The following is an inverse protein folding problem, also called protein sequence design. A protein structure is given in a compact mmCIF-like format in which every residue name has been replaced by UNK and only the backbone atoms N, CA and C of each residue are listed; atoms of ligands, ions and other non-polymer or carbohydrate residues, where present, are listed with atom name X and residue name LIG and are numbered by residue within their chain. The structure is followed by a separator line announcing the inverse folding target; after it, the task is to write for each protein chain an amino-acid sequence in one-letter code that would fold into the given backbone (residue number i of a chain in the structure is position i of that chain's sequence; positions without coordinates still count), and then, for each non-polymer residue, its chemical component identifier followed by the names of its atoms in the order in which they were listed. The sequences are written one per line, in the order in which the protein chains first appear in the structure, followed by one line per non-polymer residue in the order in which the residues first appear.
data_IF_355063528007
#
_entry.id   IF_355063528007
#
_cell.length_a   1.000
_cell.length_b   1.000
_cell.length_c   1.000
_cell.angle_alpha   90.00
_cell.angle_beta   90.00
_cell.angle_gamma   90.00
#
_symmetry.space_group_name_H-M   'P 1'
#
loop_
_entity.id
_entity.type
_entity.pdbx_description
1 polymer ?
#
# COMPACT_ATOMS: atom_id res chain seq x y z
N UNK A 1 6.76 6.81 -26.02
CA UNK A 1 8.31 6.25 -25.56
C UNK A 1 7.58 6.97 -24.28
N UNK A 2 8.10 6.57 -22.96
CA UNK A 2 8.35 6.32 -21.61
C UNK A 2 9.35 5.65 -20.95
N UNK A 3 10.18 5.95 -21.25
CA UNK A 3 11.65 4.89 -20.75
C UNK A 3 11.85 5.49 -19.35
N UNK A 4 11.50 4.44 -18.50
CA UNK A 4 12.08 4.07 -17.05
C UNK A 4 11.58 4.73 -15.79
N UNK A 5 11.22 4.33 -14.63
CA UNK A 5 12.16 3.42 -14.08
C UNK A 5 12.94 2.38 -14.00
N UNK A 6 14.00 2.19 -13.63
CA UNK A 6 14.97 1.20 -13.73
C UNK A 6 15.56 0.77 -12.13
N UNK A 7 14.25 1.04 -11.52
CA UNK A 7 14.55 1.17 -10.23
C UNK A 7 13.76 -0.21 -9.77
N UNK A 8 14.57 -1.37 -8.93
CA UNK A 8 13.52 -2.29 -8.19
C UNK A 8 12.93 -1.91 -7.06
N UNK A 9 13.52 -0.59 -6.70
CA UNK A 9 12.65 -0.27 -5.17
C UNK A 9 10.99 0.06 -6.11
N UNK A 10 11.24 1.13 -6.98
CA UNK A 10 9.96 1.70 -7.70
C UNK A 10 9.43 1.14 -8.13
N UNK A 11 9.78 0.08 -8.84
CA UNK A 11 9.15 -1.11 -9.90
C UNK A 11 7.96 -1.65 -8.32
N UNK A 12 8.95 -2.19 -7.68
CA UNK A 12 8.24 -3.04 -6.20
C UNK A 12 7.09 -2.37 -6.09
N UNK A 13 7.57 -0.65 -5.51
CA UNK A 13 6.33 0.18 -4.97
C UNK A 13 5.63 -0.02 -6.16
N UNK A 14 5.31 0.53 -7.19
CA UNK A 14 4.10 0.02 -7.98
C UNK A 14 3.36 -1.30 -8.04
N UNK A 15 4.22 -2.18 -8.09
CA UNK A 15 3.73 -3.34 -7.94
C UNK A 15 2.72 -3.68 -6.85
N UNK A 16 3.22 -3.10 -5.55
CA UNK A 16 2.63 -3.05 -4.29
C UNK A 16 1.10 -2.04 -4.36
N UNK A 17 1.44 -1.11 -4.90
CA UNK A 17 0.36 -0.13 -4.93
C UNK A 17 -0.89 -0.52 -6.09
N UNK A 18 -0.51 -1.15 -7.31
CA UNK A 18 -1.39 -2.27 -7.96
C UNK A 18 -2.14 -2.91 -7.22
N UNK A 19 -1.58 -4.13 -6.39
CA UNK A 19 -2.00 -5.02 -5.66
C UNK A 19 -3.14 -4.00 -4.80
N UNK A 20 -2.76 -3.69 -3.63
CA UNK A 20 -3.78 -3.10 -3.13
C UNK A 20 -4.72 -2.32 -3.45
N UNK A 21 -4.50 -1.42 -4.45
CA UNK A 21 -5.43 -0.70 -5.22
C UNK A 21 -6.88 -1.41 -5.80
N UNK A 22 -5.84 -2.97 -6.52
CA UNK A 22 -7.15 -3.45 -7.30
C UNK A 22 -7.76 -4.63 -6.24
N UNK A 23 -7.34 -4.70 -5.14
CA UNK A 23 -8.10 -6.12 -4.29
C UNK A 23 -8.44 -7.27 -4.39
N UNK A 24 -9.14 -7.95 -4.16
CA UNK A 24 -9.96 -9.01 -4.74
C UNK A 24 -11.09 -8.79 -6.14
N UNK A 25 -10.51 -8.60 -7.25
CA UNK A 25 -11.32 -8.43 -8.38
C UNK A 25 -12.62 -9.23 -8.81
N UNK A 26 -12.58 -10.27 -7.60
CA UNK A 26 -13.45 -11.20 -8.24
C UNK A 26 -15.01 -11.40 -7.83
N UNK A 27 -15.56 -9.86 -7.42
CA UNK A 27 -16.70 -9.35 -7.52
C UNK A 27 -17.07 -8.68 -8.31
N UNK A 28 -16.42 -7.76 -9.10
CA UNK A 28 -17.09 -7.08 -10.25
C UNK A 28 -17.22 -7.79 -11.89
N UNK A 29 -16.86 -8.89 -12.04
CA UNK A 29 -16.67 -9.61 -13.03
C UNK A 29 -18.66 -10.36 -13.33
N UNK A 30 -18.85 -10.44 -12.23
CA UNK A 30 -20.14 -11.13 -12.19
C UNK A 30 -21.40 -10.19 -12.53
N UNK A 31 -21.59 -9.12 -11.76
CA UNK A 31 -22.45 -8.41 -11.72
C UNK A 31 -22.92 -7.42 -13.10
N UNK A 32 -22.01 -7.86 -14.07
CA UNK A 32 -22.62 -7.17 -15.81
C UNK A 32 -22.94 -8.41 -16.44
N UNK A 33 -22.92 -9.95 -16.20
CA UNK A 33 -23.88 -10.77 -16.86
C UNK A 33 -24.87 -11.17 -17.24
N UNK A 34 -25.62 -10.13 -15.95
CA UNK A 34 -27.22 -10.79 -15.34
C UNK A 34 -28.01 -9.45 -16.04
N UNK A 35 -27.77 -8.89 -16.84
CA UNK A 35 -28.98 -7.80 -17.28
C UNK A 35 -29.07 -6.86 -18.81
N UNK A 36 -28.69 -8.63 -19.88
CA UNK A 36 -28.82 -8.22 -20.98
C UNK A 36 -29.95 -9.51 -21.93
N UNK A 37 -30.88 -9.37 -20.89
CA UNK A 37 -32.17 -9.37 -22.06
C UNK A 37 -33.46 -9.07 -21.31
N UNK A 38 -34.56 -8.59 -22.64
CA UNK A 38 -35.93 -7.92 -22.33
C UNK A 38 -36.06 -7.17 -22.41
N UNK A 39 -36.94 -6.35 -23.54
CA UNK A 39 -37.59 -5.55 -24.22
C UNK A 39 -37.46 -4.12 -24.12
N UNK A 40 -36.97 -3.87 -25.57
CA UNK A 40 -37.29 -3.18 -26.63
C UNK A 40 -39.09 -2.24 -26.22
N UNK A 41 -39.14 -1.23 -26.43
CA UNK A 41 -40.28 -0.40 -26.79
C UNK A 41 -39.87 1.14 -26.49
N UNK A 42 -39.36 1.98 -26.99
CA UNK A 42 -40.45 3.01 -27.94
C UNK A 42 -41.24 3.51 -27.11
N UNK A 43 -40.84 4.78 -27.02
CA UNK A 43 -41.94 6.12 -27.44
C UNK A 43 -40.88 7.19 -27.01
N UNK A 44 -41.49 8.04 -27.76
CA UNK A 44 -40.85 9.63 -27.60
C UNK A 44 -41.87 10.32 -27.18
N UNK A 45 -41.56 11.54 -26.51
CA UNK A 45 -42.17 12.97 -26.88
C UNK A 45 -42.10 14.16 -25.69
N UNK A 46 -40.65 14.88 -25.87
CA UNK A 46 -40.95 16.15 -25.53
C UNK A 46 -41.94 16.65 -25.31
N UNK A 47 -41.96 18.04 -23.60
CA UNK A 47 -42.00 19.16 -24.33
C UNK A 47 -41.67 19.41 -22.65
N UNK A 48 -40.98 21.21 -22.43
CA UNK A 48 -40.47 21.80 -21.07
C UNK A 48 -41.82 22.67 -20.57
N UNK A 49 -41.97 23.53 -19.63
CA UNK A 49 -41.94 24.80 -19.31
C UNK A 49 -41.85 24.49 -17.72
N UNK A 50 -41.37 25.25 -16.98
CA UNK A 50 -40.78 26.48 -15.67
C UNK A 50 -42.27 26.92 -14.87
N UNK A 51 -41.53 27.01 -13.75
CA UNK A 51 -42.16 27.66 -12.39
C UNK A 51 -43.22 27.33 -11.85
N UNK A 52 -43.45 27.48 -10.11
CA UNK A 52 -43.83 28.14 -9.17
C UNK A 52 -43.55 28.21 -7.98
N UNK A 53 -43.29 29.31 -7.03
CA UNK A 53 -42.81 29.06 -5.87
C UNK A 53 -43.85 29.29 -5.06
N UNK A 54 -43.90 28.59 -3.70
CA UNK A 54 -44.26 29.47 -2.64
C UNK A 54 -43.75 28.73 -1.02
N UNK A 55 -42.62 28.78 -0.03
CA UNK A 55 -43.14 29.46 0.93
C UNK A 55 -44.45 28.92 1.78
N UNK A 56 -44.30 28.77 2.95
CA UNK A 56 -43.36 28.36 4.48
C UNK A 56 -43.79 27.79 5.55
N UNK A 57 -42.74 27.92 6.51
CA UNK A 57 -43.46 27.97 8.12
C UNK A 57 -43.17 26.45 8.69
N UNK A 58 -42.74 26.06 9.21
CA UNK A 58 -42.56 25.91 11.02
C UNK A 58 -43.99 25.39 11.61
N UNK A 59 -43.71 24.13 12.53
CA UNK A 59 -43.54 24.63 14.04
C UNK A 59 -43.49 23.29 14.56
N UNK A 60 -42.64 22.49 15.68
CA UNK A 60 -42.46 22.06 16.89
C UNK A 60 -43.54 21.23 17.03
N UNK A 61 -43.10 20.27 17.86
CA UNK A 61 -44.06 19.57 19.40
C UNK A 61 -43.66 18.47 19.78
N UNK A 62 -43.09 18.59 21.16
CA UNK A 62 -42.30 17.73 22.03
C UNK A 62 -43.57 17.03 22.87
N UNK A 63 -43.42 15.73 23.51
CA UNK A 63 -44.22 15.48 24.72
C UNK A 63 -43.73 14.26 25.06
N UNK A 64 -42.75 13.28 25.69
CA UNK A 64 -42.88 12.92 27.02
C UNK A 64 -43.51 12.01 27.68
N UNK A 65 -43.05 11.33 27.90
CA UNK A 65 -43.02 10.25 29.17
C UNK A 65 -44.47 9.59 29.54
N UNK A 66 -44.22 7.91 29.87
CA UNK A 66 -44.12 7.63 31.14
C UNK A 66 -43.53 6.59 31.29
N UNK A 67 -42.98 6.20 33.22
CA UNK A 67 -42.91 4.97 33.96
C UNK A 67 -44.03 3.93 33.91
N UNK A 68 -43.62 3.06 34.45
CA UNK A 68 -43.69 2.11 35.58
C UNK A 68 -44.23 0.74 35.25
N UNK A 69 -43.95 -0.21 36.65
CA UNK A 69 -43.16 -1.45 36.24
C UNK A 69 -44.65 -2.44 36.71
N UNK A 70 -44.48 -3.65 37.44
CA UNK A 70 -43.42 -4.19 38.21
C UNK A 70 -42.95 -5.72 38.43
N UNK A 71 -42.08 -6.27 39.26
CA UNK A 71 -42.14 -7.64 39.64
C UNK A 71 -42.62 -8.85 39.17
N UNK A 72 -41.94 -10.30 39.01
CA UNK A 72 -41.96 -11.54 40.06
C UNK A 72 -40.51 -12.04 39.61
N UNK A 73 -41.17 -13.31 41.15
CA UNK A 73 -39.62 -13.85 41.48
C UNK A 73 -39.85 -15.38 41.51
N UNK A 74 -38.77 -15.96 41.47
CA UNK A 74 -38.25 -17.23 42.22
C UNK A 74 -37.99 -18.32 41.77
N UNK A 75 -37.14 -19.28 41.90
CA UNK A 75 -37.03 -20.50 41.98
C UNK A 75 -36.01 -21.30 40.59
N UNK A 76 -35.54 -22.38 41.07
CA UNK A 76 -34.60 -22.98 41.64
C UNK A 76 -34.23 -24.83 40.98
N UNK A 77 -33.31 -25.05 40.85
CA UNK A 77 -32.89 -26.23 40.54
C UNK A 77 -32.54 -26.78 39.21
N UNK A 78 -31.55 -27.41 38.70
CA UNK A 78 -31.25 -28.30 37.97
C UNK A 78 -29.64 -28.74 38.00
N UNK A 79 -29.08 -29.61 38.92
CA UNK A 79 -28.11 -30.62 38.41
C UNK A 79 -27.11 -30.06 37.02
N UNK A 80 -25.79 -30.31 37.62
CA UNK A 80 -24.72 -30.21 37.14
C UNK A 80 -24.46 -31.49 36.26
N UNK A 81 -24.48 -31.68 34.97
CA UNK A 81 -23.83 -32.47 33.94
C UNK A 81 -22.03 -31.85 34.00
N UNK A 82 -21.23 -33.03 33.88
CA UNK A 82 -19.87 -32.60 33.05
C UNK A 82 -20.11 -31.96 31.67
N UNK A 83 -19.42 -30.32 31.52
CA UNK A 83 -18.95 -29.74 30.40
C UNK A 83 -18.02 -30.96 29.54
N UNK A 84 -18.79 -31.26 28.54
CA UNK A 84 -17.25 -31.88 27.73
C UNK A 84 -17.06 -30.65 26.56
N UNK A 85 -15.83 -30.57 27.01
CA UNK A 85 -14.89 -29.24 25.92
C UNK A 85 -15.48 -29.51 24.46
N UNK A 86 -16.40 -28.22 23.97
CA UNK A 86 -16.69 -28.11 22.66
C UNK A 86 -15.41 -27.97 21.93
N UNK A 87 -15.21 -28.84 21.21
CA UNK A 87 -14.30 -28.81 19.71
C UNK A 87 -14.64 -27.62 19.23
N UNK A 88 -13.74 -26.22 18.42
CA UNK A 88 -14.24 -25.24 17.87
C UNK A 88 -14.47 -25.92 16.71
N UNK A 89 -16.10 -26.32 16.30
CA UNK A 89 -16.60 -26.12 14.97
C UNK A 89 -15.84 -25.04 13.96
N UNK A 90 -15.11 -25.40 12.82
CA UNK A 90 -14.81 -24.57 12.12
C UNK A 90 -15.74 -23.58 11.25
N UNK A 91 -16.18 -22.61 12.08
CA UNK A 91 -17.56 -21.69 11.26
C UNK A 91 -17.11 -21.73 9.61
N UNK A 92 -18.44 -21.48 8.81
CA UNK A 92 -17.97 -21.48 8.03
C UNK A 92 -17.12 -20.43 7.67
N UNK A 93 -16.01 -20.00 6.88
CA UNK A 93 -15.42 -19.06 6.32
C UNK A 93 -16.00 -18.38 5.60
N UNK A 94 -16.35 -16.85 6.20
CA UNK A 94 -17.36 -15.86 5.47
C UNK A 94 -15.55 -14.79 4.82
N UNK A 95 -15.37 -15.30 3.64
CA UNK A 95 -14.55 -14.70 2.85
C UNK A 95 -15.33 -13.48 2.64
N UNK A 96 -14.95 -12.35 3.34
CA UNK A 96 -15.28 -10.83 2.92
C UNK A 96 -14.34 -10.84 1.93
N UNK A 97 -15.05 -10.32 1.26
CA UNK A 97 -14.34 -9.70 -0.59
C UNK A 97 -13.49 -8.52 -0.20
N UNK A 98 -12.29 -8.52 -0.60
CA UNK A 98 -11.10 -7.89 -0.53
C UNK A 98 -11.76 -6.60 -1.29
N UNK A 99 -12.38 -5.72 -0.58
CA UNK A 99 -13.06 -4.74 -1.45
C UNK A 99 -11.39 -4.16 -1.71
N UNK A 100 -11.71 -2.72 -3.16
CA UNK A 100 -10.45 -2.36 -3.27
C UNK A 100 -10.30 -0.97 -2.64
N UNK A 101 -8.56 -0.94 -2.32
CA UNK A 101 -8.28 -0.20 -1.40
C UNK A 101 -8.29 1.17 -2.19
N UNK A 102 -8.71 2.33 -0.80
CA UNK A 102 -7.67 3.89 -1.57
C UNK A 102 -6.48 3.86 -0.95
N UNK A 103 -5.68 4.65 -1.86
CA UNK A 103 -4.39 4.93 -1.24
C UNK A 103 -3.94 6.13 -0.89
N UNK A 104 -3.39 6.54 -0.04
CA UNK A 104 -2.67 8.05 0.65
C UNK A 104 -1.04 7.78 0.11
N UNK A 105 -0.84 8.02 -1.34
CA UNK A 105 0.43 8.08 -1.58
C UNK A 105 1.42 9.72 -1.28
N UNK A 106 2.72 9.45 -0.14
CA UNK A 106 3.08 10.51 0.13
C UNK A 106 4.44 9.94 -1.00
N UNK A 107 4.42 10.78 -1.98
CA UNK A 107 5.62 10.99 -2.87
C UNK A 107 6.80 12.00 -2.24
N UNK A 108 8.05 11.81 -2.41
CA UNK A 108 8.92 12.89 -2.31
C UNK A 108 9.48 12.75 -3.16
N UNK A 109 9.28 12.14 -4.37
CA UNK A 109 9.92 11.76 -5.75
C UNK A 109 8.99 11.97 -7.22
N UNK A 110 9.32 12.63 -8.23
CA UNK A 110 7.64 12.20 -9.32
C UNK A 110 7.74 10.95 -9.31
N UNK A 111 6.12 10.58 -9.70
CA UNK A 111 5.75 9.46 -9.85
C UNK A 111 5.46 9.85 -11.15
N UNK A 112 5.91 8.31 -11.50
CA UNK A 112 5.09 7.93 -13.43
C UNK A 112 3.92 7.21 -13.45
N UNK A 113 2.68 7.86 -13.60
CA UNK A 113 1.64 7.65 -13.58
C UNK A 113 0.96 6.64 -14.59
N UNK A 114 2.04 7.18 -15.78
CA UNK A 114 2.12 6.10 -16.94
C UNK A 114 2.48 4.59 -16.30
N UNK A 115 3.38 4.89 -15.79
CA UNK A 115 4.42 2.81 -15.48
C UNK A 115 3.84 2.84 -14.18
N UNK A 116 2.83 3.54 -13.38
CA UNK A 116 1.77 3.30 -13.08
C UNK A 116 0.75 1.99 -13.14
N UNK A 117 0.07 3.10 -13.78
CA UNK A 117 -0.97 2.80 -14.91
C UNK A 117 -0.61 1.23 -16.02
N UNK A 118 0.14 1.35 -16.66
CA UNK A 118 1.06 -0.05 -17.03
C UNK A 118 1.33 -1.01 -16.29
N UNK A 119 1.38 -1.18 -15.24
CA UNK A 119 1.22 -1.69 -13.99
C UNK A 119 0.46 -2.81 -13.56
N UNK A 120 -0.58 -1.52 -13.12
CA UNK A 120 -1.58 -2.03 -13.10
C UNK A 120 -2.90 -2.55 -13.87
N UNK A 121 -2.39 -2.26 -15.38
CA UNK A 121 -3.48 -2.95 -16.62
C UNK A 121 -2.79 -4.30 -16.33
N UNK A 122 -1.40 -4.71 -16.43
CA UNK A 122 -0.77 -6.03 -16.85
C UNK A 122 -1.21 -6.67 -15.43
N UNK A 123 -1.41 -6.09 -14.70
CA UNK A 123 -1.68 -7.01 -13.43
C UNK A 123 -2.82 -7.12 -13.53
N UNK A 124 -4.35 -6.56 -13.87
CA UNK A 124 -5.50 -6.66 -14.38
C UNK A 124 -5.32 -8.27 -15.17
N UNK A 125 -4.64 -7.94 -16.86
CA UNK A 125 -4.40 -9.11 -17.43
C UNK A 125 -3.95 -10.32 -16.99
N UNK A 126 -3.15 -10.33 -16.20
CA UNK A 126 -2.41 -11.49 -15.44
C UNK A 126 -3.05 -12.30 -14.55
N UNK A 127 -4.62 -11.45 -14.22
CA UNK A 127 -5.38 -12.04 -13.10
C UNK A 127 -6.31 -12.28 -13.85
N UNK A 128 -6.96 -11.63 -14.74
CA UNK A 128 -8.19 -12.44 -15.19
C UNK A 128 -7.38 -12.11 -17.29
N UNK A 129 -6.70 -13.60 -17.71
CA UNK A 129 -6.24 -13.55 -19.21
C UNK A 129 -7.39 -13.39 -20.19
N UNK A 130 -8.89 -13.18 -19.87
CA UNK A 130 -10.04 -13.36 -20.46
C UNK A 130 -10.65 -12.48 -20.93
N UNK A 131 -10.29 -11.41 -19.86
CA UNK A 131 -10.93 -9.94 -19.38
C UNK A 131 -10.41 -9.63 -21.24
N UNK A 132 -11.54 -8.62 -21.77
CA UNK A 132 -11.46 -7.77 -22.53
C UNK A 132 -10.34 -6.47 -22.40
N UNK A 133 -9.64 -5.94 -23.52
CA UNK A 133 -8.79 -4.55 -23.30
C UNK A 133 -9.40 -3.42 -22.71
N UNK A 134 -10.55 -3.11 -23.22
CA UNK A 134 -11.74 -1.95 -22.63
C UNK A 134 -12.21 -2.00 -21.08
N UNK A 135 -12.30 -2.88 -20.92
CA UNK A 135 -13.03 -3.45 -19.56
C UNK A 135 -11.63 -3.52 -18.64
N UNK A 136 -10.57 -3.85 -18.99
CA UNK A 136 -9.53 -3.41 -18.01
C UNK A 136 -8.80 -2.25 -18.28
N UNK A 137 -8.94 -1.70 -19.00
CA UNK A 137 -8.69 0.06 -19.05
C UNK A 137 -9.42 0.55 -17.97
N UNK A 138 -11.10 0.17 -18.05
CA UNK A 138 -11.76 0.61 -17.45
C UNK A 138 -11.49 0.54 -15.62
N UNK A 139 -11.44 -0.72 -15.71
CA UNK A 139 -10.47 -0.88 -14.33
C UNK A 139 -9.73 -0.62 -13.81
N UNK A 140 -8.16 -0.36 -14.74
CA UNK A 140 -7.19 0.89 -14.49
C UNK A 140 -7.74 1.61 -14.13
N UNK A 141 -8.53 2.78 -14.95
CA UNK A 141 -8.96 4.05 -14.41
C UNK A 141 -9.80 4.65 -13.49
N UNK A 142 -10.47 3.26 -13.08
CA UNK A 142 -10.88 3.02 -12.05
C UNK A 142 -10.23 3.40 -10.59
N UNK A 143 -9.18 1.95 -11.15
CA UNK A 143 -7.90 1.84 -9.90
C UNK A 143 -7.37 2.75 -9.54
N UNK A 144 -7.09 3.94 -10.38
CA UNK A 144 -6.23 4.55 -10.08
C UNK A 144 -7.06 6.10 -9.71
N UNK A 145 -8.45 6.28 -9.94
CA UNK A 145 -8.67 7.65 -9.32
C UNK A 145 -8.63 7.56 -7.79
N UNK A 146 -8.86 6.27 -7.19
CA UNK A 146 -8.64 5.62 -6.14
C UNK A 146 -7.12 6.26 -5.19
N UNK A 147 -6.19 6.44 -5.57
CA UNK A 147 -4.82 6.77 -5.90
C UNK A 147 -4.95 8.14 -5.08
N UNK A 148 -4.62 8.64 -3.93
CA UNK A 148 -4.62 10.20 -3.56
C UNK A 148 -3.08 10.61 -3.59
N UNK A 149 -2.75 11.27 -4.40
CA UNK A 149 -1.02 11.58 -3.99
C UNK A 149 -0.31 13.41 -3.55
N UNK A 150 0.24 13.34 -2.73
CA UNK A 150 0.47 14.13 -1.62
C UNK A 150 2.00 14.25 -1.91
N UNK A 151 2.24 15.39 -2.12
CA UNK A 151 4.05 16.01 -2.30
C UNK A 151 4.55 16.69 -1.29
N UNK A 152 4.49 16.12 -0.33
CA UNK A 152 5.23 17.32 0.74
C UNK A 152 6.44 17.72 0.41
N UNK A 153 7.01 19.01 0.43
CA UNK A 153 8.26 19.74 -0.07
C UNK A 153 9.33 19.78 1.12
N UNK A 154 8.39 19.51 2.39
CA UNK A 154 9.11 19.16 3.72
C UNK A 154 9.48 18.16 4.40
N UNK A 155 10.01 17.99 5.72
CA UNK A 155 9.50 17.32 6.76
C UNK A 155 8.62 17.52 7.48
N UNK A 156 8.27 19.07 7.78
CA UNK A 156 7.07 19.38 8.27
C UNK A 156 6.00 19.53 7.72
N UNK A 157 5.89 19.39 6.52
CA UNK A 157 5.01 19.45 5.94
C UNK A 157 4.15 18.18 5.83
N UNK A 158 5.39 17.18 5.27
CA UNK A 158 5.17 15.95 5.49
C UNK A 158 4.21 15.44 6.87
N UNK A 159 4.91 15.52 7.71
CA UNK A 159 4.08 15.61 9.13
C UNK A 159 2.90 16.10 9.11
N UNK A 160 2.81 17.31 8.32
CA UNK A 160 1.19 17.93 8.67
C UNK A 160 0.11 17.49 7.62
N UNK A 161 0.78 17.12 6.56
CA UNK A 161 -0.04 16.42 5.50
C UNK A 161 -0.77 14.92 6.00
N UNK A 162 0.36 14.12 6.67
CA UNK A 162 -0.30 12.89 7.27
C UNK A 162 -1.34 13.22 8.53
N UNK A 163 -1.24 14.32 9.24
CA UNK A 163 -2.19 14.32 10.66
C UNK A 163 -3.54 15.26 9.63
N UNK A 164 -3.49 15.75 8.63
CA UNK A 164 -4.68 16.03 8.22
C UNK A 164 -5.33 15.06 7.07
N UNK A 165 -4.74 13.57 7.05
CA UNK A 165 -5.16 12.59 6.18
C UNK A 165 -6.95 11.75 6.98
N UNK A 166 -6.77 11.54 8.18
CA UNK A 166 -7.97 11.67 8.86
C UNK A 166 -9.36 12.21 8.56
N UNK A 167 -9.13 13.68 8.23
CA UNK A 167 -9.95 14.90 8.10
C UNK A 167 -10.38 14.91 6.42
N UNK A 168 -9.06 14.72 5.97
CA UNK A 168 -9.57 14.14 4.10
C UNK A 168 -9.89 12.82 3.75
N UNK A 169 -9.88 11.83 4.22
CA UNK A 169 -11.02 10.20 4.06
C UNK A 169 -12.00 10.08 4.78
N UNK A 170 -12.19 10.88 5.80
CA UNK A 170 -13.24 10.82 6.62
C UNK A 170 -14.41 11.73 6.10
N UNK A 171 -13.91 12.65 5.10
CA UNK A 171 -15.02 13.96 4.68
C UNK A 171 -15.72 12.82 3.74
N UNK A 172 -17.11 13.14 4.04
CA UNK A 172 -17.98 12.32 2.96
C UNK A 172 -17.98 13.07 1.49
N UNK A 173 -17.66 14.21 1.38
CA UNK A 173 -17.40 14.04 0.00
C UNK A 173 -16.00 13.97 -0.79
N UNK A 174 -15.12 12.80 0.24
CA UNK A 174 -14.30 12.18 -0.57
C UNK A 174 -15.16 10.80 -1.21
N UNK A 175 -14.46 10.44 -2.49
CA UNK A 175 -15.02 9.73 -3.11
C UNK A 175 -14.53 7.80 -2.89
N UNK A 176 -13.49 7.95 -2.13
CA UNK A 176 -12.98 7.21 -1.54
C UNK A 176 -13.48 6.97 0.07
N UNK A 177 -14.54 7.21 0.72
CA UNK A 177 -14.85 7.82 2.46
C UNK A 177 -14.72 6.24 2.98
N UNK A 178 -15.78 5.59 1.90
CA UNK A 178 -16.26 3.92 1.76
C UNK A 178 -15.09 3.25 2.00
N UNK A 179 -14.14 3.41 1.94
CA UNK A 179 -13.05 2.04 0.86
C UNK A 179 -12.02 2.02 2.19
N UNK A 180 -11.85 0.95 2.30
CA UNK A 180 -10.06 0.60 2.86
C UNK A 180 -9.14 1.77 2.45
N UNK A 181 -8.60 1.80 3.46
CA UNK A 181 -6.93 2.69 3.13
C UNK A 181 -6.10 2.22 3.47
N UNK A 182 -4.60 2.53 2.95
CA UNK A 182 -3.30 1.84 3.13
C UNK A 182 -2.67 3.43 2.71
N UNK A 183 -1.34 3.61 3.93
CA UNK A 183 -0.85 4.87 3.57
C UNK A 183 0.69 4.33 2.77
N UNK A 184 0.89 4.88 2.16
CA UNK A 184 2.17 4.56 1.49
C UNK A 184 3.41 6.12 1.13
N UNK A 185 4.26 6.18 1.76
CA UNK A 185 5.30 6.79 2.01
C UNK A 185 6.53 6.69 1.12
N UNK A 186 6.92 7.26 -0.08
CA UNK A 186 8.01 6.97 -0.74
C UNK A 186 8.97 8.08 -1.18
N UNK A 187 9.70 8.56 -0.82
CA UNK A 187 10.65 7.82 0.30
C UNK A 187 10.35 8.31 2.29
N UNK A 188 10.83 7.57 2.67
CA UNK A 188 10.38 8.09 4.18
C UNK A 188 11.90 8.56 4.85
N UNK A 189 13.02 8.31 3.61
CA UNK A 189 14.46 8.28 4.23
C UNK A 189 14.58 9.65 3.55
N UNK A 190 13.83 10.38 2.74
CA UNK A 190 14.08 11.62 2.01
C UNK A 190 14.52 12.79 2.94
N UNK A 191 13.94 13.27 3.72
CA UNK A 191 14.32 14.34 4.81
C UNK A 191 15.80 14.40 5.42
N UNK A 192 15.93 13.17 5.79
CA UNK A 192 16.82 12.40 6.85
C UNK A 192 17.99 13.52 7.12
N UNK A 193 19.22 13.71 6.42
CA UNK A 193 19.80 14.45 5.79
C UNK A 193 19.36 16.22 6.54
N UNK A 194 18.54 16.28 6.06
CA UNK A 194 17.57 17.82 6.23
C UNK A 194 17.73 17.87 7.67
N UNK A 195 16.77 17.16 8.33
CA UNK A 195 16.33 16.79 9.74
C UNK A 195 17.79 16.96 10.50
N UNK A 196 18.61 15.94 10.14
CA UNK A 196 20.17 16.07 10.80
C UNK A 196 20.93 16.78 10.99
N UNK A 197 20.74 17.86 9.90
CA UNK A 197 21.75 18.85 9.79
C UNK A 197 21.35 19.97 10.64
N UNK A 198 19.77 19.96 10.61
CA UNK A 198 19.25 21.22 10.98
C UNK A 198 18.83 21.02 12.68
N UNK A 199 19.61 19.57 13.50
CA UNK A 199 19.75 19.37 14.68
C UNK A 199 20.71 19.87 15.02
N UNK A 200 22.10 19.09 14.10
CA UNK A 200 23.72 19.42 14.64
C UNK A 200 23.96 21.24 14.96
N UNK A 201 22.93 22.32 14.16
CA UNK A 201 23.01 23.31 14.09
C UNK A 201 22.78 24.28 15.19
N UNK A 202 21.71 23.74 15.88
CA UNK A 202 21.18 24.10 17.04
C UNK A 202 21.05 22.82 18.40
N UNK A 203 21.98 23.52 19.08
CA UNK A 203 21.90 23.13 20.40
C UNK A 203 21.07 22.65 21.26
N UNK A 204 20.47 21.08 21.45
CA UNK A 204 19.26 20.69 22.00
C UNK A 204 17.96 20.37 21.24
N UNK A 205 17.89 20.62 19.76
CA UNK A 205 17.09 20.24 19.15
C UNK A 205 17.10 18.48 19.17
N UNK A 206 15.34 18.13 19.74
CA UNK A 206 15.68 16.54 19.01
C UNK A 206 14.78 16.73 17.81
N UNK A 207 15.57 15.59 16.73
CA UNK A 207 15.26 15.94 15.72
C UNK A 207 13.59 15.35 15.20
N UNK A 208 13.18 15.50 14.46
CA UNK A 208 11.58 15.39 13.91
C UNK A 208 10.96 13.85 13.39
N UNK A 209 11.87 13.25 13.19
CA UNK A 209 11.69 11.79 12.72
C UNK A 209 10.83 10.60 13.79
N UNK A 210 10.96 10.95 15.36
CA UNK A 210 9.81 10.52 16.01
C UNK A 210 8.42 11.04 16.25
N UNK A 211 8.98 12.57 15.70
CA UNK A 211 7.08 13.23 15.65
C UNK A 211 6.67 12.72 14.28
N UNK A 212 7.36 12.06 13.27
CA UNK A 212 7.15 11.77 11.93
C UNK A 212 6.21 10.08 12.80
N UNK A 213 6.69 9.83 12.86
CA UNK A 213 6.84 8.13 13.48
C UNK A 213 5.14 8.18 14.45
N UNK A 214 5.24 9.19 15.23
CA UNK A 214 4.45 9.15 16.35
C UNK A 214 3.07 9.24 15.79
N UNK A 215 3.21 10.31 14.52
CA UNK A 215 2.09 10.84 13.74
C UNK A 215 1.54 9.98 12.76
N UNK A 216 2.34 8.63 12.33
CA UNK A 216 2.44 7.67 11.37
C UNK A 216 1.21 6.61 12.27
N UNK A 217 1.79 6.19 13.48
CA UNK A 217 1.04 5.31 14.09
C UNK A 217 -0.18 5.63 14.44
N UNK A 218 -0.69 7.36 15.14
CA UNK A 218 -1.81 7.51 15.26
C UNK A 218 -3.05 7.95 14.35
N UNK A 219 -2.51 8.11 12.95
CA UNK A 219 -3.50 8.14 11.67
C UNK A 219 -3.55 6.68 11.24
N UNK A 220 -2.26 5.79 11.18
CA UNK A 220 -2.61 4.55 10.83
C UNK A 220 -3.70 4.00 11.82
N UNK A 221 -3.64 3.89 13.31
CA UNK A 221 -4.90 3.34 14.36
C UNK A 221 -5.76 4.07 13.91
N UNK A 222 -5.75 5.48 13.76
CA UNK A 222 -7.24 6.45 13.53
C UNK A 222 -8.17 5.95 12.15
N UNK A 223 -7.27 5.52 11.17
CA UNK A 223 -7.76 5.45 10.04
C UNK A 223 -8.01 3.82 9.53
N UNK A 224 -7.44 2.99 10.42
CA UNK A 224 -7.17 1.20 10.22
C UNK A 224 -6.44 1.39 9.09
N UNK A 225 -5.59 1.85 9.07
CA UNK A 225 -5.16 1.74 7.62
C UNK A 225 -3.22 1.39 7.73
N UNK A 226 -2.79 0.18 6.63
CA UNK A 226 -1.62 -0.43 7.03
C UNK A 226 -0.66 0.90 6.73
N UNK A 227 0.72 0.86 7.05
CA UNK A 227 1.80 1.70 6.21
C UNK A 227 2.86 0.81 5.37
N UNK A 228 3.02 1.14 4.64
CA UNK A 228 4.03 0.78 3.40
C UNK A 228 4.88 2.16 3.20
N UNK A 229 6.23 1.76 3.61
CA UNK A 229 7.36 2.90 3.12
C UNK A 229 8.54 2.15 2.84
N UNK A 230 9.22 3.36 2.04
CA UNK A 230 10.36 3.00 0.79
C UNK A 230 11.60 3.88 2.25
N UNK A 231 12.85 3.04 2.40
CA UNK A 231 13.96 3.66 3.14
C UNK A 231 14.90 3.96 1.93
N UNK A 232 15.96 4.37 2.06
CA UNK A 232 17.32 4.08 1.23
C UNK A 232 18.50 3.29 2.70
N UNK A 233 18.94 2.50 2.14
CA UNK A 233 20.02 1.78 2.57
C UNK A 233 21.31 3.54 2.65
N UNK A 234 21.54 3.65 3.80
CA UNK A 234 23.00 4.53 3.54
C UNK A 234 23.71 3.87 4.36
N UNK A 235 24.05 2.36 4.79
CA UNK A 235 24.93 2.40 5.25
C UNK A 235 25.67 0.57 4.33
N UNK A 236 27.42 1.16 4.39
CA UNK A 236 27.71 -0.11 3.45
C UNK A 236 27.44 -1.24 3.56
N UNK A 237 26.95 -2.07 2.71
CA UNK A 237 26.52 -3.60 3.01
C UNK A 237 27.77 -4.34 2.98
N UNK A 238 27.96 -4.81 4.05
CA UNK A 238 28.83 -5.80 4.49
C UNK A 238 28.82 -7.29 4.26
N UNK A 239 28.34 -7.46 2.56
CA UNK A 239 28.09 -9.02 2.37
C UNK A 239 29.42 -9.69 2.47
N UNK A 240 28.85 -10.48 4.07
CA UNK A 240 29.67 -11.69 4.56
C UNK A 240 30.00 -12.47 3.24
N UNK A 241 31.23 -12.87 2.44
CA UNK A 241 31.39 -13.83 1.89
C UNK A 241 31.50 -15.35 2.40
N UNK A 242 30.45 -15.57 2.57
CA UNK A 242 30.22 -17.36 3.14
C UNK A 242 31.08 -18.16 2.46
N UNK A 243 32.02 -18.79 3.14
CA UNK A 243 32.99 -20.30 2.64
C UNK A 243 32.17 -21.39 2.20
N UNK A 244 30.97 -21.52 2.07
CA UNK A 244 30.05 -22.65 2.04
C UNK A 244 29.41 -22.40 0.79
N UNK A 245 29.27 -21.28 0.17
CA UNK A 245 28.79 -21.32 -1.71
C UNK A 245 27.47 -20.96 -1.27
N UNK A 246 26.84 -21.09 -0.06
CA UNK A 246 25.33 -20.56 0.32
C UNK A 246 25.55 -19.03 0.61
N UNK A 247 24.13 -18.55 -0.16
CA UNK A 247 23.77 -17.03 -0.02
C UNK A 247 23.20 -16.87 1.73
N UNK A 248 24.05 -15.98 2.28
CA UNK A 248 23.86 -15.69 3.10
C UNK A 248 22.71 -14.63 3.59
N UNK A 249 21.82 -15.23 4.47
CA UNK A 249 20.83 -14.01 4.57
C UNK A 249 21.37 -12.79 4.52
N UNK A 250 20.66 -11.39 3.91
CA UNK A 250 21.26 -10.08 4.01
C UNK A 250 20.34 -9.56 5.21
N UNK A 251 21.60 -9.04 6.47
CA UNK A 251 20.67 -8.33 7.50
C UNK A 251 21.04 -6.67 7.52
N UNK A 252 20.79 -5.73 6.96
CA UNK A 252 20.44 -4.42 6.99
C UNK A 252 20.28 -4.05 7.86
N UNK A 253 21.04 -2.92 8.91
CA UNK A 253 21.07 -2.24 10.10
C UNK A 253 19.61 -1.16 9.25
N UNK A 254 18.69 -0.92 10.33
CA UNK A 254 17.37 0.26 10.30
C UNK A 254 18.35 1.78 9.97
N UNK A 255 18.00 2.25 8.52
CA UNK A 255 18.87 3.78 8.00
C UNK A 255 18.02 4.78 9.02
N UNK A 256 16.63 4.45 9.21
CA UNK A 256 16.72 5.56 10.28
C UNK A 256 16.27 5.60 11.56
N UNK A 257 16.41 6.83 12.79
CA UNK A 257 16.86 6.92 13.99
C UNK A 257 15.66 6.21 14.48
N UNK A 258 15.84 5.59 15.76
CA UNK A 258 14.61 5.47 16.49
C UNK A 258 13.39 6.60 16.72
N UNK A 259 12.07 5.92 17.11
CA UNK A 259 11.93 4.32 16.77
C UNK A 259 10.95 3.76 15.70
N UNK A 260 12.14 4.73 14.61
CA UNK A 260 11.78 3.68 13.44
C UNK A 260 12.51 2.27 12.88
N UNK A 261 13.38 2.38 13.73
CA UNK A 261 13.89 0.64 13.92
C UNK A 261 12.56 -0.07 14.16
N UNK A 262 11.77 -0.09 15.29
CA UNK A 262 10.65 -0.38 15.83
C UNK A 262 9.16 -0.23 15.36
N UNK A 263 9.40 0.50 14.08
CA UNK A 263 7.68 0.67 13.52
C UNK A 263 7.65 -0.32 12.72
N UNK A 264 7.89 -1.09 11.45
CA UNK A 264 7.92 -2.07 10.61
C UNK A 264 7.89 -3.38 11.38
N UNK A 265 6.93 -4.14 11.17
CA UNK A 265 6.50 -5.55 11.35
C UNK A 265 6.96 -6.56 10.40
N UNK A 266 7.42 -5.94 9.02
CA UNK A 266 7.83 -6.96 8.04
C UNK A 266 8.96 -5.63 7.38
N UNK A 267 10.50 -5.92 7.39
CA UNK A 267 11.17 -5.59 6.39
C UNK A 267 11.93 -6.23 5.21
N UNK A 268 11.45 -5.77 3.96
CA UNK A 268 12.04 -6.41 2.62
C UNK A 268 13.68 -5.91 2.29
N UNK A 269 14.27 -6.05 2.12
CA UNK A 269 15.55 -5.71 0.89
C UNK A 269 15.46 -6.01 -0.49
N UNK A 270 15.69 -5.39 -1.13
CA UNK A 270 15.73 -5.31 -2.77
C UNK A 270 17.35 -5.48 -2.93
N UNK A 271 17.74 -5.92 -3.56
CA UNK A 271 18.73 -6.27 -3.98
C UNK A 271 19.30 -6.40 -5.63
N UNK A 272 19.85 -5.24 -6.70
CA UNK A 272 20.26 -5.60 -7.58
C UNK A 272 21.45 -7.08 -7.78
N UNK A 273 21.49 -7.73 -8.64
CA UNK A 273 22.45 -9.03 -8.36
C UNK A 273 23.59 -8.22 -8.88
N UNK A 274 25.06 -8.73 -8.39
CA UNK A 274 26.10 -8.34 -8.40
C UNK A 274 27.08 -7.63 -9.75
N UNK A 275 27.32 -6.65 -9.94
CA UNK A 275 27.79 -6.40 -10.98
C UNK A 275 29.23 -6.97 -11.39
N UNK A 276 29.82 -7.51 -12.21
CA UNK A 276 31.20 -7.38 -11.77
C UNK A 276 32.19 -5.85 -11.58
N UNK A 277 33.35 -5.47 -11.03
CA UNK A 277 33.78 -4.22 -11.41
C UNK A 277 34.82 -4.45 -12.47
N UNK A 278 34.69 -3.11 -12.88
CA UNK A 278 35.90 -3.44 -13.93
C UNK A 278 36.91 -3.66 -13.79
N UNK A 279 37.64 -4.55 -14.92
CA UNK A 279 39.16 -5.06 -14.63
C UNK A 279 40.14 -3.79 -14.33
N UNK A 280 41.19 -3.72 -13.66
CA UNK A 280 42.03 -2.72 -13.06
C UNK A 280 42.72 -2.07 -14.40
N UNK A 281 42.98 -2.94 -15.40
CA UNK A 281 43.55 -2.35 -16.29
C UNK A 281 42.41 -1.86 -17.62
N UNK A 282 41.17 -1.42 -17.16
CA UNK A 282 39.84 -1.01 -17.97
C UNK A 282 40.30 0.36 -18.51
N UNK A 283 40.46 1.24 -19.80
CA UNK A 283 40.50 2.48 -20.22
C UNK A 283 39.16 2.74 -19.68
N UNK A 284 39.22 4.18 -19.33
CA UNK A 284 37.65 5.32 -19.60
C UNK A 284 36.95 5.03 -20.64
N UNK A 285 37.59 4.95 -22.01
CA UNK A 285 36.70 4.90 -22.88
C UNK A 285 35.95 3.13 -23.36
N UNK A 286 36.82 2.25 -22.96
CA UNK A 286 36.20 0.99 -22.77
C UNK A 286 35.19 0.73 -22.17
N UNK A 287 35.59 1.44 -20.57
CA UNK A 287 34.64 1.49 -19.50
C UNK A 287 33.14 1.87 -20.12
N UNK A 288 33.01 3.37 -20.30
CA UNK A 288 31.84 3.90 -21.05
C UNK A 288 31.36 3.04 -21.60
N UNK A 289 31.61 2.46 -22.84
CA UNK A 289 31.39 1.75 -23.63
C UNK A 289 30.66 0.50 -23.12
N UNK A 290 31.31 -0.41 -22.17
CA UNK A 290 30.36 -1.48 -21.59
C UNK A 290 29.36 -1.55 -20.55
N UNK A 291 29.16 0.03 -20.38
CA UNK A 291 28.52 0.56 -19.26
C UNK A 291 27.19 0.09 -19.86
N UNK A 292 26.76 0.22 -20.77
CA UNK A 292 25.85 0.52 -21.56
C UNK A 292 24.94 -0.96 -21.32
N UNK A 293 25.89 -2.10 -21.58
CA UNK A 293 25.30 -3.08 -21.60
C UNK A 293 25.66 -4.31 -20.46
N UNK A 294 26.41 -3.31 -19.37
CA UNK A 294 26.50 -3.95 -17.99
C UNK A 294 24.50 -3.49 -17.65
N UNK A 295 24.58 -2.01 -17.57
CA UNK A 295 23.33 -1.73 -17.30
C UNK A 295 22.30 -2.36 -17.92
N UNK A 296 22.56 -3.13 -19.14
CA UNK A 296 21.46 -3.81 -19.77
C UNK A 296 21.64 -5.29 -19.03
N UNK A 297 22.22 -5.72 -18.71
CA UNK A 297 22.35 -7.33 -18.19
C UNK A 297 22.22 -7.39 -16.62
N UNK A 298 21.80 -5.84 -15.78
CA UNK A 298 21.42 -5.70 -14.26
C UNK A 298 20.06 -5.67 -15.11
N UNK A 299 19.27 -5.09 -15.48
CA UNK A 299 17.98 -5.18 -16.17
C UNK A 299 17.86 -6.47 -16.57
N UNK A 300 18.05 -7.09 -16.95
CA UNK A 300 17.99 -8.06 -17.29
C UNK A 300 17.70 -9.39 -16.74
N UNK A 301 18.81 -9.18 -15.06
CA UNK A 301 18.61 -9.99 -14.05
C UNK A 301 18.21 -10.10 -13.30
N UNK A 302 17.12 -8.92 -13.15
CA UNK A 302 15.89 -8.90 -12.15
C UNK A 302 16.61 -8.36 -10.92
N UNK A 303 15.66 -8.26 -10.00
CA UNK A 303 16.17 -7.90 -8.80
C UNK A 303 15.75 -8.77 -7.62
N UNK A 304 16.46 -9.15 -7.03
CA UNK A 304 16.16 -10.04 -5.49
C UNK A 304 15.58 -9.15 -4.22
N UNK A 305 14.47 -9.94 -3.60
CA UNK A 305 13.87 -9.39 -2.43
C UNK A 305 14.04 -10.23 -1.74
N UNK A 306 14.72 -9.84 -0.17
CA UNK A 306 14.74 -10.52 0.52
C UNK A 306 14.13 -10.30 1.78
N UNK A 307 13.49 -11.00 2.97
CA UNK A 307 13.64 -10.65 4.31
C UNK A 307 14.42 -10.17 4.98
N UNK A 308 14.38 -9.27 5.39
CA UNK A 308 15.42 -8.60 6.01
C UNK A 308 15.80 -9.18 7.76
N UNK A 309 16.50 -9.94 7.95
CA UNK A 309 16.85 -10.91 9.03
C UNK A 309 17.21 -10.05 10.39
N UNK A 310 17.47 -8.59 10.55
CA UNK A 310 17.48 -7.56 11.44
C UNK A 310 17.29 -7.63 12.57
N UNK A 311 17.32 -8.56 13.53
CA UNK A 311 16.92 -8.37 14.52
C UNK A 311 15.62 -9.33 14.76
N UNK A 312 15.91 -10.22 14.07
CA UNK A 312 15.26 -11.42 13.73
C UNK A 312 13.76 -11.88 13.99
N UNK A 313 13.32 -11.05 12.58
CA UNK A 313 11.55 -10.46 12.47
C UNK A 313 10.54 -11.92 12.62
N UNK A 314 10.18 -12.65 13.90
CA UNK A 314 9.78 -13.55 13.98
C UNK A 314 9.58 -14.98 13.42
N UNK A 315 10.35 -15.40 12.48
CA UNK A 315 10.37 -16.28 11.70
C UNK A 315 11.34 -17.70 12.59
N UNK A 316 11.10 -19.20 12.93
CA UNK A 316 11.44 -20.12 13.31
C UNK A 316 12.57 -20.52 12.73
N UNK A 317 14.20 -20.43 13.53
CA UNK A 317 15.67 -20.67 12.79
C UNK A 317 15.90 -21.74 12.44
N UNK A 318 15.18 -22.71 11.59
CA UNK A 318 14.89 -23.56 10.89
C UNK A 318 14.47 -23.97 9.30
N UNK A 319 13.93 -22.19 8.82
CA UNK A 319 13.40 -22.41 7.59
C UNK A 319 14.39 -21.40 7.20
N UNK A 320 14.99 -21.46 5.19
CA UNK A 320 15.61 -20.98 4.81
C UNK A 320 15.31 -19.94 4.83
N UNK A 321 16.43 -18.46 4.39
CA UNK A 321 15.38 -16.99 4.29
C UNK A 321 14.74 -17.13 3.07
N UNK A 322 13.65 -16.23 3.22
CA UNK A 322 12.17 -16.40 2.10
C UNK A 322 13.00 -15.09 1.50
N UNK A 323 12.96 -15.47 -0.05
CA UNK A 323 13.39 -14.70 -0.69
C UNK A 323 12.58 -14.89 -2.08
N UNK A 324 12.55 -13.90 -2.89
CA UNK A 324 11.55 -13.99 -3.92
C UNK A 324 12.11 -13.03 -5.27
N UNK A 325 11.86 -13.26 -6.07
CA UNK A 325 12.80 -12.63 -7.37
C UNK A 325 11.63 -11.73 -8.17
N UNK A 326 11.75 -10.30 -8.38
CA UNK A 326 11.23 -9.29 -8.86
C UNK A 326 12.04 -9.08 -10.59
N UNK A 327 11.24 -9.64 -11.63
CA UNK A 327 11.23 -9.57 -12.50
C UNK A 327 10.86 -8.14 -13.65
N UNK A 328 11.39 -7.01 -13.67
CA UNK A 328 11.33 -6.43 -14.44
C UNK A 328 11.02 -5.93 -15.85
N UNK A 329 9.43 -6.21 -16.80
CA UNK A 329 9.16 -6.79 -17.71
C UNK A 329 9.10 -5.09 -18.29
N UNK A 330 8.67 -4.91 -19.92
CA UNK A 330 8.15 -4.18 -20.14
C UNK A 330 6.57 -3.59 -20.19
N UNK A 331 6.02 -4.93 -20.09
CA UNK A 331 4.28 -4.59 -19.55
C UNK A 331 4.01 -4.35 -18.07
N UNK A 332 4.94 -4.77 -17.10
CA UNK A 332 5.03 -4.18 -15.68
C UNK A 332 5.99 -5.32 -14.82
N UNK A 333 5.75 -5.93 -13.92
CA UNK A 333 6.48 -6.28 -12.51
C UNK A 333 5.56 -7.96 -12.54
N UNK A 334 6.62 -8.91 -12.36
CA UNK A 334 6.73 -10.27 -12.46
C UNK A 334 7.24 -11.29 -11.10
N UNK A 335 6.90 -11.59 -10.31
CA UNK A 335 7.14 -12.33 -9.16
C UNK A 335 7.70 -13.49 -9.48
N UNK A 336 7.91 -13.81 -9.44
CA UNK A 336 8.87 -15.33 -9.44
C UNK A 336 9.42 -16.29 -8.28
#
# INVERSE_FOLDING_TARGET
MSPVPKSGKTELFYWIIAQLVLGDLTGHVEQHHASVDDSTKDDTRDTGCQERIEQTETLENQTSNDETGPEATVSENERLEPLEDPQPNPGPNTHHPAHPTAIALLATSPISISRLSQTTLHRIQQLHPSIALTKAQELTHTALSNIHIFQPPSLRSLISTISTLPSYFLDPSNKSFDRKLAIVIDSASAYFWEDKYSVGERQGNVGKYPALAAVLKRVSGTLQAPIFFSTENISPVTTIKSTSGRAEPLALRPSLPPPWSTLPTLRLIISSPPVPGFDKDTDAQTAIRENKNRQRRVTEAGFEVSVNQYGNEGWMSNHPPQSFTLNITNPGVEII
#
